data_IF_369178438455
#
_entry.id   IF_369178438455
#
_cell.length_a   1.000
_cell.length_b   1.000
_cell.length_c   1.000
_cell.angle_alpha   90.00
_cell.angle_beta   90.00
_cell.angle_gamma   90.00
#
_symmetry.space_group_name_H-M   'P 1'
#
loop_
_entity.id
_entity.type
_entity.pdbx_description
1 polymer ?
#
# COMPACT_ATOMS: atom_id res chain seq x y z
N UNK A 1 -33.68 1.58 18.71
CA UNK A 1 -34.74 2.41 18.44
C UNK A 1 -35.56 3.00 17.38
N UNK A 2 -36.28 2.36 16.08
CA UNK A 2 -36.00 2.75 14.95
C UNK A 2 -37.10 4.07 14.90
N UNK A 3 -36.79 5.28 14.86
CA UNK A 3 -37.39 6.40 14.68
C UNK A 3 -38.21 6.23 13.95
N UNK A 4 -39.40 6.94 14.68
CA UNK A 4 -40.47 7.09 14.32
C UNK A 4 -40.95 7.71 12.60
N UNK A 5 -41.35 6.79 11.29
CA UNK A 5 -41.16 7.02 10.12
C UNK A 5 -42.25 8.57 9.93
N UNK A 6 -42.92 8.76 10.86
CA UNK A 6 -43.94 10.02 10.46
C UNK A 6 -43.44 11.30 10.94
N UNK A 7 -42.05 11.99 11.81
CA UNK A 7 -41.65 12.29 11.91
C UNK A 7 -40.77 13.14 10.85
N UNK A 8 -40.45 13.28 10.40
CA UNK A 8 -39.17 14.16 8.98
C UNK A 8 -39.76 14.54 8.17
N UNK A 9 -40.90 15.52 8.22
CA UNK A 9 -41.62 16.19 7.69
C UNK A 9 -40.61 17.76 6.98
N UNK A 10 -40.09 17.75 6.26
CA UNK A 10 -39.73 19.29 5.78
C UNK A 10 -40.77 19.43 5.13
N UNK A 11 -41.79 20.17 5.43
CA UNK A 11 -43.03 20.76 4.94
C UNK A 11 -42.40 22.15 4.01
N UNK A 12 -42.76 22.35 3.47
CA UNK A 12 -42.63 23.93 1.66
C UNK A 12 -43.16 25.04 3.57
N UNK A 13 -42.41 26.08 3.28
CA UNK A 13 -43.10 27.33 4.27
C UNK A 13 -44.66 27.73 4.15
N UNK A 14 -45.55 27.30 3.12
CA UNK A 14 -46.51 27.06 3.03
C UNK A 14 -47.44 26.39 2.36
N UNK A 15 -47.91 25.63 3.33
CA UNK A 15 -48.70 24.18 3.19
C UNK A 15 -50.05 24.52 1.71
N UNK A 16 -50.55 25.37 1.68
CA UNK A 16 -51.29 26.16 0.79
C UNK A 16 -51.02 25.98 -0.79
N UNK A 17 -49.89 26.10 -0.99
CA UNK A 17 -49.37 26.25 -2.20
C UNK A 17 -48.95 24.67 -3.06
N UNK A 18 -48.81 23.73 -2.15
CA UNK A 18 -48.45 22.26 -2.63
C UNK A 18 -49.60 21.42 -2.52
N UNK A 19 -49.80 20.35 -3.47
CA UNK A 19 -50.46 18.83 -3.23
C UNK A 19 -49.00 17.84 -2.86
N UNK A 20 -49.57 16.62 -2.58
CA UNK A 20 -49.24 15.26 -2.40
C UNK A 20 -49.02 14.82 -3.61
N UNK A 21 -48.37 14.36 -4.17
CA UNK A 21 -48.06 13.69 -5.98
C UNK A 21 -47.59 12.40 -5.23
N UNK A 22 -48.13 11.49 -4.37
CA UNK A 22 -47.80 10.02 -4.70
C UNK A 22 -46.32 9.74 -3.28
N UNK A 23 -45.95 9.10 -3.41
CA UNK A 23 -44.96 8.10 -2.80
C UNK A 23 -43.87 7.72 -3.15
N UNK A 24 -42.09 7.60 -3.35
CA UNK A 24 -41.68 6.46 -3.23
C UNK A 24 -40.48 6.12 -2.34
N UNK A 25 -40.15 4.48 -2.36
CA UNK A 25 -39.19 4.06 -1.03
C UNK A 25 -37.84 4.42 -1.45
N UNK A 26 -37.07 4.82 -0.58
CA UNK A 26 -35.33 5.72 -1.56
C UNK A 26 -34.89 4.49 0.40
N UNK A 27 -33.49 4.02 -0.24
CA UNK A 27 -33.20 3.23 0.48
C UNK A 27 -31.35 3.77 1.40
N UNK A 28 -31.30 4.40 2.48
CA UNK A 28 -30.30 5.15 2.69
C UNK A 28 -29.22 4.03 3.62
N UNK A 29 -28.23 4.08 3.69
CA UNK A 29 -27.37 3.01 4.19
C UNK A 29 -27.19 3.11 5.85
N UNK A 30 -27.21 4.17 6.44
CA UNK A 30 -27.87 4.11 7.70
C UNK A 30 -28.99 4.50 8.28
N UNK A 31 -30.25 4.98 7.55
CA UNK A 31 -31.23 4.97 8.27
C UNK A 31 -32.17 3.64 7.59
N UNK A 32 -31.84 3.44 6.80
CA UNK A 32 -32.85 1.96 6.03
C UNK A 32 -33.26 2.14 4.99
N UNK A 33 -34.50 1.89 5.14
CA UNK A 33 -35.61 2.05 4.49
C UNK A 33 -36.36 3.39 4.86
N UNK A 34 -36.61 4.32 3.70
CA UNK A 34 -37.99 5.19 4.01
C UNK A 34 -38.43 5.62 2.90
N UNK A 35 -39.58 5.70 3.00
CA UNK A 35 -40.99 6.30 2.42
C UNK A 35 -41.21 8.22 2.17
N UNK A 36 -40.40 8.39 0.94
CA UNK A 36 -40.39 9.97 0.81
C UNK A 36 -41.88 10.31 0.27
N UNK A 37 -42.30 11.38 1.07
CA UNK A 37 -43.64 12.14 -0.01
C UNK A 37 -43.00 12.55 -1.18
N UNK A 38 -43.66 12.95 -2.20
CA UNK A 38 -43.84 13.56 -3.32
C UNK A 38 -44.47 14.60 -3.20
N UNK A 39 -43.99 15.89 -3.46
CA UNK A 39 -44.98 17.21 -3.41
C UNK A 39 -45.28 17.61 -4.83
N UNK A 40 -46.00 18.40 -4.91
CA UNK A 40 -46.31 19.32 -6.67
C UNK A 40 -46.92 20.73 -5.84
N UNK A 41 -46.48 21.49 -6.99
CA UNK A 41 -46.64 22.94 -6.75
C UNK A 41 -47.69 22.81 -7.86
N UNK A 42 -48.95 23.57 -7.08
CA UNK A 42 -50.29 24.18 -7.67
C UNK A 42 -50.67 24.60 -8.68
N UNK A 43 -49.02 25.56 -9.17
CA UNK A 43 -49.58 26.84 -9.79
C UNK A 43 -48.91 26.20 -10.69
N UNK A 44 -47.11 25.92 -10.82
CA UNK A 44 -46.48 25.34 -12.13
C UNK A 44 -46.57 24.17 -12.10
N UNK A 45 -47.07 23.32 -11.76
CA UNK A 45 -46.92 21.64 -11.53
C UNK A 45 -45.57 20.98 -11.56
N UNK A 46 -44.51 21.81 -11.00
CA UNK A 46 -43.16 21.07 -10.56
C UNK A 46 -43.43 20.76 -9.79
N UNK A 47 -42.62 19.46 -9.39
CA UNK A 47 -43.01 18.23 -8.51
C UNK A 47 -41.51 18.34 -8.06
N UNK A 48 -40.50 19.43 -6.87
CA UNK A 48 -39.44 19.08 -5.95
C UNK A 48 -39.66 18.06 -5.00
N UNK A 49 -39.08 17.17 -5.01
CA UNK A 49 -39.40 16.47 -3.73
C UNK A 49 -38.02 16.84 -2.98
N UNK A 50 -38.08 17.73 -1.83
CA UNK A 50 -37.12 18.12 -1.27
C UNK A 50 -36.84 16.94 -0.39
N UNK A 51 -35.30 16.24 0.10
CA UNK A 51 -35.17 15.81 0.67
C UNK A 51 -35.24 16.07 2.54
N UNK A 52 -35.44 15.42 2.88
CA UNK A 52 -35.29 15.89 4.54
C UNK A 52 -33.63 16.31 4.16
N UNK A 53 -33.39 17.43 5.35
CA UNK A 53 -32.32 18.55 5.31
C UNK A 53 -31.31 17.49 5.38
N UNK A 54 -31.35 15.98 6.26
CA UNK A 54 -29.70 15.11 6.50
C UNK A 54 -30.09 14.41 5.62
N UNK A 55 -30.95 14.32 4.55
CA UNK A 55 -30.96 13.19 3.16
C UNK A 55 -30.68 13.50 1.75
N UNK A 56 -29.23 13.28 1.28
CA UNK A 56 -28.67 14.27 -0.04
C UNK A 56 -29.48 13.46 -0.86
N UNK A 57 -29.06 13.72 -2.09
CA UNK A 57 -29.33 12.86 -3.72
C UNK A 57 -28.56 11.57 -3.30
N UNK A 58 -27.52 12.00 -2.71
CA UNK A 58 -26.95 10.84 -2.71
C UNK A 58 -27.12 9.52 -1.91
N UNK A 59 -27.50 8.38 -1.96
CA UNK A 59 -27.77 7.28 -1.04
C UNK A 59 -26.87 6.85 -0.30
N UNK A 60 -25.49 7.61 0.34
CA UNK A 60 -24.56 7.36 0.86
C UNK A 60 -24.05 9.07 1.20
N UNK A 61 -24.31 9.42 2.71
CA UNK A 61 -23.53 10.91 3.49
C UNK A 61 -22.02 10.95 3.30
N UNK A 62 -21.69 12.02 3.41
CA UNK A 62 -20.43 12.25 3.36
C UNK A 62 -19.73 12.24 4.15
N UNK A 63 -20.20 11.81 5.36
CA UNK A 63 -19.14 11.24 6.78
C UNK A 63 -19.15 9.83 6.69
N UNK A 64 -20.24 8.91 6.01
CA UNK A 64 -20.29 7.45 5.65
C UNK A 64 -19.33 6.99 5.00
N UNK A 65 -19.25 8.00 3.85
CA UNK A 65 -17.53 7.97 2.86
C UNK A 65 -16.66 8.01 3.49
N UNK A 66 -16.11 9.10 4.12
CA UNK A 66 -15.22 9.32 5.20
C UNK A 66 -14.73 8.21 6.02
N UNK A 67 -15.92 7.94 6.53
CA UNK A 67 -15.79 6.70 7.56
C UNK A 67 -15.04 5.30 6.87
N UNK A 68 -16.19 5.17 5.58
CA UNK A 68 -15.06 4.13 4.63
C UNK A 68 -14.01 4.33 3.76
N UNK A 69 -13.56 5.60 3.77
CA UNK A 69 -12.39 5.67 3.52
C UNK A 69 -11.10 5.66 4.67
N UNK A 70 -11.56 6.08 5.69
CA UNK A 70 -10.80 5.82 7.11
C UNK A 70 -10.62 4.29 7.13
N UNK A 71 -11.48 3.28 7.31
CA UNK A 71 -11.34 2.55 7.67
C UNK A 71 -10.39 1.40 6.13
N UNK A 72 -10.43 1.98 5.34
CA UNK A 72 -9.51 1.55 3.74
C UNK A 72 -7.87 1.73 4.16
N UNK A 73 -8.02 3.03 4.69
CA UNK A 73 -6.52 3.37 4.48
C UNK A 73 -6.24 2.78 5.77
N UNK A 74 -6.83 2.73 6.79
CA UNK A 74 -6.38 1.72 7.85
C UNK A 74 -6.33 -0.12 7.34
N UNK A 75 -5.66 -0.40 6.43
CA UNK A 75 -5.62 -1.57 6.16
C UNK A 75 -6.60 -2.60 5.97
N UNK A 76 -8.17 -2.00 5.78
CA UNK A 76 -9.53 -2.98 5.84
C UNK A 76 -9.98 -2.55 4.11
N UNK A 77 -9.42 -4.52 3.52
CA UNK A 77 -9.74 -4.69 1.98
C UNK A 77 -11.15 -4.46 1.94
N UNK A 78 -11.35 -3.87 0.96
CA UNK A 78 -13.33 -3.84 0.14
C UNK A 78 -13.70 -5.04 0.27
N UNK A 79 -13.22 -6.34 0.41
CA UNK A 79 -14.03 -7.52 0.94
C UNK A 79 -14.50 -7.22 2.60
N UNK A 80 -13.38 -7.04 3.43
CA UNK A 80 -13.93 -6.93 4.82
C UNK A 80 -14.51 -5.94 5.24
N UNK A 81 -14.48 -4.50 4.72
CA UNK A 81 -15.36 -3.43 4.43
C UNK A 81 -16.78 -3.81 3.76
N UNK A 82 -16.81 -4.53 2.61
CA UNK A 82 -18.24 -5.15 2.41
C UNK A 82 -18.81 -6.10 3.55
N UNK A 83 -18.33 -7.22 4.14
CA UNK A 83 -18.54 -7.94 5.06
C UNK A 83 -19.02 -7.23 6.49
N UNK A 84 -17.89 -6.34 6.85
CA UNK A 84 -18.50 -5.71 8.03
C UNK A 84 -19.71 -4.55 7.79
N UNK A 85 -19.88 -4.50 6.62
CA UNK A 85 -21.37 -3.43 6.69
C UNK A 85 -22.16 -4.26 6.58
N UNK A 86 -22.07 -5.31 5.83
CA UNK A 86 -23.58 -6.26 5.92
C UNK A 86 -23.50 -6.76 7.50
N UNK A 87 -22.98 -7.10 8.24
CA UNK A 87 -23.07 -7.50 9.60
C UNK A 87 -23.95 -6.38 10.17
N UNK A 88 -23.75 -5.37 10.08
CA UNK A 88 -24.14 -3.84 10.41
C UNK A 88 -25.51 -3.63 9.62
N UNK A 89 -25.86 -4.59 8.83
CA UNK A 89 -27.41 -4.62 7.88
C UNK A 89 -27.10 -3.21 7.11
N UNK A 90 -25.79 -2.68 6.56
CA UNK A 90 -25.97 -1.24 6.27
C UNK A 90 -24.95 -2.29 4.97
N UNK A 91 -24.95 -3.43 4.09
CA UNK A 91 -24.34 -3.85 3.32
C UNK A 91 -24.05 -3.23 2.01
N UNK A 92 -22.85 -2.97 1.59
CA UNK A 92 -22.30 -2.06 0.48
C UNK A 92 -21.51 -3.05 -0.35
N UNK A 93 -21.81 -3.30 -1.58
CA UNK A 93 -20.76 -3.68 -2.62
C UNK A 93 -19.42 -3.11 -2.23
N UNK A 94 -18.34 -3.89 -2.72
CA UNK A 94 -16.91 -3.84 -2.70
C UNK A 94 -16.67 -2.75 -4.01
N UNK A 95 -17.53 -2.57 -4.94
CA UNK A 95 -16.96 -1.48 -5.89
C UNK A 95 -17.71 -0.43 -5.74
N UNK A 96 -19.27 -0.47 -5.28
CA UNK A 96 -19.46 0.68 -4.71
C UNK A 96 -18.36 1.72 -3.34
N UNK A 97 -17.96 0.57 -2.43
CA UNK A 97 -16.82 1.22 -1.35
C UNK A 97 -15.73 1.74 -2.21
N UNK A 98 -15.10 1.04 -3.35
CA UNK A 98 -13.89 1.62 -4.25
C UNK A 98 -14.41 3.20 -5.01
N UNK A 99 -15.17 3.59 -5.24
CA UNK A 99 -16.08 4.62 -5.75
C UNK A 99 -16.15 5.52 -4.53
N UNK A 100 -16.31 5.35 -3.84
CA UNK A 100 -17.00 6.14 -2.09
C UNK A 100 -15.26 6.49 -1.84
N UNK A 101 -14.25 5.74 -1.48
CA UNK A 101 -13.14 5.83 -1.28
C UNK A 101 -12.63 7.15 -2.50
N UNK A 102 -12.85 6.65 -3.97
CA UNK A 102 -12.45 7.80 -4.82
C UNK A 102 -12.75 8.92 -4.61
N UNK A 103 -14.16 9.71 -4.17
CA UNK A 103 -15.05 10.41 -4.04
C UNK A 103 -14.37 11.71 -3.09
N UNK A 104 -14.19 10.73 -1.69
CA UNK A 104 -13.53 11.44 -0.59
C UNK A 104 -11.49 11.75 -0.51
N UNK A 105 -11.27 10.67 -1.24
CA UNK A 105 -10.23 10.71 -1.72
C UNK A 105 -9.88 11.52 -2.72
N UNK A 106 -10.45 12.88 -3.17
CA UNK A 106 -9.74 13.99 -4.88
C UNK A 106 -8.30 14.18 -4.26
N UNK A 107 -7.29 12.62 -3.82
CA UNK A 107 -6.26 13.43 -4.23
C UNK A 107 -5.79 13.79 -5.04
N UNK A 108 -5.19 15.17 -5.11
CA UNK A 108 -4.80 16.11 -6.57
C UNK A 108 -4.00 15.25 -6.77
N UNK A 109 -3.21 14.62 -7.57
CA UNK A 109 -2.81 13.85 -8.61
C UNK A 109 -1.84 15.21 -8.45
N UNK A 110 -0.33 14.72 -7.61
CA UNK A 110 0.36 16.15 -7.42
C UNK A 110 0.84 16.23 -8.89
N UNK A 111 1.00 17.93 -9.33
CA UNK A 111 1.03 18.30 -10.71
C UNK A 111 2.65 17.80 -10.85
N UNK A 112 2.43 16.56 -11.83
CA UNK A 112 4.10 16.36 -12.40
C UNK A 112 4.64 17.55 -12.67
N UNK A 113 5.17 18.23 -12.97
CA UNK A 113 5.51 19.45 -13.63
C UNK A 113 5.73 20.68 -12.46
N UNK A 114 4.80 20.43 -11.38
CA UNK A 114 5.40 21.49 -10.07
C UNK A 114 6.74 21.71 -9.57
N UNK A 115 7.18 22.65 -9.50
CA UNK A 115 8.71 22.56 -9.27
C UNK A 115 8.43 21.99 -7.88
N UNK A 116 9.60 21.44 -7.49
CA UNK A 116 9.98 20.96 -6.24
C UNK A 116 10.75 21.34 -4.77
N UNK A 117 10.60 21.23 -3.50
CA UNK A 117 12.32 21.46 -2.67
C UNK A 117 13.23 21.22 -3.42
N UNK A 118 14.45 22.73 -3.03
CA UNK A 118 15.68 22.09 -3.66
C UNK A 118 16.21 20.61 -3.12
N UNK A 119 15.93 20.28 -1.80
CA UNK A 119 15.96 18.79 -1.56
C UNK A 119 15.30 18.34 -1.22
N UNK A 120 14.68 16.88 -1.54
CA UNK A 120 13.51 15.96 -1.09
C UNK A 120 14.28 14.32 -0.58
N UNK A 121 13.14 13.72 0.13
CA UNK A 121 13.43 12.16 0.41
C UNK A 121 12.85 11.56 -0.27
N UNK A 122 13.57 10.51 -1.04
CA UNK A 122 12.89 9.14 -2.42
C UNK A 122 13.16 8.11 -1.03
N UNK A 123 12.04 7.50 -1.16
CA UNK A 123 11.38 6.22 -0.92
C UNK A 123 10.94 5.34 -1.47
N UNK A 124 11.63 3.71 -1.40
CA UNK A 124 10.72 2.88 -2.86
C UNK A 124 10.08 1.64 -2.00
N UNK A 125 9.07 1.47 -2.63
CA UNK A 125 8.19 0.06 -1.95
C UNK A 125 7.88 -0.42 -3.47
N UNK A 126 7.54 -2.10 -2.73
CA UNK A 126 7.65 -3.20 -4.02
C UNK A 126 5.98 -3.10 -4.07
N UNK A 127 5.35 -2.83 -4.48
CA UNK A 127 3.78 -3.52 -4.78
C UNK A 127 3.46 -4.18 -5.79
N UNK A 128 2.40 -5.36 -5.84
CA UNK A 128 1.76 -6.02 -6.44
C UNK A 128 0.99 -5.92 -7.12
N UNK A 129 0.71 -5.40 -8.21
CA UNK A 129 -0.25 -4.54 -8.91
C UNK A 129 -0.48 -5.29 -10.33
N UNK A 130 -2.03 -5.48 -10.58
CA UNK A 130 -2.15 -7.09 -11.80
C UNK A 130 -1.30 -8.33 -11.27
N UNK A 131 -0.56 -8.73 -10.43
CA UNK A 131 -0.07 -9.88 -10.38
C UNK A 131 1.33 -9.71 -10.62
N UNK A 132 1.89 -7.99 -11.32
CA UNK A 132 3.45 -8.40 -11.14
C UNK A 132 4.18 -7.23 -10.13
N UNK A 133 5.13 -7.89 -9.45
CA UNK A 133 5.71 -6.94 -8.53
C UNK A 133 6.41 -5.76 -9.04
N UNK A 134 5.77 -4.31 -8.64
CA UNK A 134 6.06 -3.26 -9.34
C UNK A 134 6.77 -2.17 -8.10
N UNK A 135 7.75 -1.33 -8.30
CA UNK A 135 8.22 -0.76 -7.48
C UNK A 135 7.42 0.61 -7.72
N UNK A 136 7.32 1.37 -6.48
CA UNK A 136 6.79 2.73 -6.37
C UNK A 136 7.60 3.06 -5.75
N UNK A 137 7.74 4.38 -6.43
CA UNK A 137 9.14 5.70 -5.68
C UNK A 137 8.03 6.83 -5.54
N UNK A 138 8.33 7.18 -3.98
CA UNK A 138 7.82 8.25 -3.41
C UNK A 138 8.23 9.19 -3.52
N UNK A 139 8.41 10.82 -3.58
CA UNK A 139 9.25 11.58 -3.24
C UNK A 139 7.96 12.21 -1.94
N UNK A 140 8.68 12.58 -1.15
CA UNK A 140 8.86 13.38 0.31
C UNK A 140 8.67 14.74 0.48
N UNK A 141 8.73 15.23 1.39
CA UNK A 141 9.16 16.70 1.24
C UNK A 141 10.09 16.99 2.72
N UNK A 142 10.45 18.26 3.18
CA UNK A 142 11.19 18.48 4.39
C UNK A 142 9.90 17.82 5.85
N UNK A 143 8.65 17.70 5.80
CA UNK A 143 7.95 17.68 6.38
C UNK A 143 7.39 16.19 6.63
N UNK A 144 7.82 15.53 5.59
CA UNK A 144 7.47 14.16 5.51
C UNK A 144 5.90 14.36 4.66
N UNK A 145 5.61 15.03 3.67
CA UNK A 145 4.51 15.37 3.12
C UNK A 145 4.84 15.06 2.00
N UNK A 146 3.48 14.08 1.19
CA UNK A 146 3.82 13.46 -0.32
C UNK A 146 4.05 14.12 -1.55
N UNK A 147 4.73 14.53 -1.93
CA UNK A 147 5.37 15.46 -2.97
C UNK A 147 5.18 15.17 -4.49
N UNK A 148 5.48 13.67 -4.82
CA UNK A 148 4.99 12.86 -6.04
C UNK A 148 4.83 11.16 -5.57
N UNK A 149 4.50 10.48 -6.39
CA UNK A 149 3.98 9.27 -6.41
C UNK A 149 4.16 9.07 -7.83
N UNK A 150 4.66 7.70 -8.26
CA UNK A 150 5.03 6.91 -8.96
C UNK A 150 5.45 5.66 -9.25
N UNK A 151 4.68 5.12 -9.89
CA UNK A 151 4.24 3.95 -10.36
C UNK A 151 5.18 3.53 -11.64
N UNK A 152 6.45 2.67 -11.58
CA UNK A 152 7.15 2.23 -12.63
C UNK A 152 6.36 1.14 -13.20
N UNK A 153 7.01 1.32 -14.76
CA UNK A 153 6.85 0.25 -15.42
C UNK A 153 8.07 -1.35 -15.06
N UNK A 154 7.30 -2.07 -15.26
CA UNK A 154 8.90 -3.50 -15.24
C UNK A 154 9.96 -2.52 -15.92
N UNK A 155 10.86 -2.54 -14.45
CA UNK A 155 12.33 -1.99 -14.85
C UNK A 155 11.96 -0.04 -14.52
N UNK A 156 12.66 0.46 -13.50
CA UNK A 156 12.96 1.13 -13.04
C UNK A 156 13.40 2.52 -13.67
N UNK A 157 13.30 3.22 -14.90
CA UNK A 157 13.99 4.16 -15.31
C UNK A 157 14.30 5.26 -14.51
N UNK A 158 15.73 4.84 -13.57
CA UNK A 158 15.89 5.60 -12.64
C UNK A 158 16.90 6.90 -13.32
N UNK A 159 17.84 7.07 -14.02
CA UNK A 159 18.22 7.95 -14.74
C UNK A 159 17.31 8.89 -15.44
N UNK A 160 16.12 8.43 -16.14
CA UNK A 160 14.89 9.42 -16.53
C UNK A 160 14.35 9.86 -15.40
N UNK A 161 14.40 9.66 -14.13
CA UNK A 161 13.50 9.54 -13.00
C UNK A 161 14.07 10.73 -12.33
N UNK A 162 15.06 10.34 -12.16
CA UNK A 162 16.32 11.53 -11.78
C UNK A 162 16.51 12.54 -12.45
N UNK A 163 16.69 12.48 -13.64
CA UNK A 163 17.06 13.52 -14.22
C UNK A 163 15.11 14.72 -14.42
N UNK A 164 14.20 13.93 -13.91
CA UNK A 164 12.91 14.32 -14.29
C UNK A 164 12.89 15.39 -12.25
N UNK A 165 13.34 15.18 -11.73
CA UNK A 165 13.33 15.86 -10.30
C UNK A 165 14.55 16.85 -10.42
N UNK A 166 15.51 16.50 -11.30
CA UNK A 166 16.27 17.91 -11.15
C UNK A 166 15.71 19.01 -12.14
N UNK A 167 14.93 18.25 -13.62
CA UNK A 167 14.06 19.29 -14.25
C UNK A 167 12.80 20.50 -13.12
N UNK A 168 12.58 19.65 -11.70
CA UNK A 168 11.64 20.31 -11.19
C UNK A 168 12.66 21.12 -9.88
N UNK A 169 13.94 21.21 -10.33
CA UNK A 169 14.09 22.27 -9.33
C UNK A 169 15.20 21.23 -7.68
N UNK A 170 14.61 20.43 -8.11
CA UNK A 170 15.71 19.02 -7.16
C UNK A 170 17.27 19.64 -7.36
N UNK A 171 18.23 19.69 -6.08
CA UNK A 171 19.33 20.08 -6.15
C UNK A 171 19.83 18.82 -5.34
N UNK A 172 19.56 18.16 -4.48
CA UNK A 172 20.18 17.15 -3.75
C UNK A 172 18.53 15.74 -3.16
N UNK A 173 19.02 14.99 -3.43
CA UNK A 173 17.82 14.34 -2.40
C UNK A 173 18.67 13.19 -1.06
N UNK A 174 17.90 12.97 -0.21
CA UNK A 174 17.84 11.53 0.29
C UNK A 174 17.08 10.03 0.20
N UNK A 175 18.53 9.31 -0.02
CA UNK A 175 17.91 7.96 -0.55
C UNK A 175 18.31 7.05 0.40
N UNK A 176 17.79 5.41 0.44
CA UNK A 176 18.55 4.20 0.46
C UNK A 176 19.66 4.28 -0.10
N UNK A 177 20.53 3.44 0.68
CA UNK A 177 22.14 2.71 -0.36
C UNK A 177 21.84 1.74 -1.74
N UNK A 178 20.57 2.02 -2.39
CA UNK A 178 21.01 1.23 -3.52
C UNK A 178 22.40 2.02 -4.70
N UNK A 179 22.79 0.66 -4.91
CA UNK A 179 23.74 1.05 -5.64
C UNK A 179 23.16 1.43 -7.38
N UNK A 180 22.00 1.22 -7.36
CA UNK A 180 21.52 1.95 -8.78
C UNK A 180 21.49 3.15 -8.94
N UNK A 181 21.37 3.69 -7.76
CA UNK A 181 20.98 5.01 -8.04
C UNK A 181 22.25 5.65 -8.02
N UNK A 182 23.36 5.40 -7.79
CA UNK A 182 24.52 6.65 -7.54
C UNK A 182 24.78 7.30 -9.03
N UNK A 183 25.48 6.35 -10.00
CA UNK A 183 25.34 6.61 -11.66
C UNK A 183 24.16 7.55 -11.93
N UNK A 184 23.02 7.28 -11.71
CA UNK A 184 21.73 7.63 -12.59
C UNK A 184 21.80 9.14 -11.75
N UNK A 185 21.97 9.43 -10.41
CA UNK A 185 22.30 10.96 -10.07
C UNK A 185 22.99 11.75 -10.19
N UNK A 186 24.26 11.26 -10.12
CA UNK A 186 25.62 11.36 -11.16
C UNK A 186 24.82 12.48 -12.42
N UNK A 187 24.30 11.51 -12.98
CA UNK A 187 24.16 12.21 -14.53
C UNK A 187 23.21 12.94 -14.38
N UNK A 188 22.10 13.00 -13.34
CA UNK A 188 21.32 14.13 -13.06
C UNK A 188 21.51 15.59 -12.65
N UNK A 189 22.94 15.27 -12.15
CA UNK A 189 23.48 15.89 -11.38
C UNK A 189 22.96 16.51 -9.85
N UNK A 190 22.46 15.30 -9.27
CA UNK A 190 21.65 15.98 -8.27
C UNK A 190 22.73 15.51 -7.28
N UNK A 191 23.22 15.66 -5.84
CA UNK A 191 23.46 15.56 -4.51
C UNK A 191 23.02 14.46 -4.13
N UNK A 192 23.65 13.78 -3.54
CA UNK A 192 23.35 12.03 -2.89
C UNK A 192 23.22 12.26 -0.65
N UNK A 193 22.41 12.28 -0.05
CA UNK A 193 22.49 11.69 1.32
C UNK A 193 22.19 10.15 1.11
N UNK A 194 22.93 9.57 2.02
CA UNK A 194 22.30 8.34 2.84
C UNK A 194 21.21 8.18 3.69
N UNK A 195 19.78 7.85 3.80
CA UNK A 195 19.31 7.84 4.46
C UNK A 195 19.00 6.84 6.13
N UNK A 196 19.59 7.73 6.95
CA UNK A 196 19.84 7.31 8.52
C UNK A 196 19.50 6.11 8.86
N UNK A 197 18.13 5.78 8.42
CA UNK A 197 16.81 5.10 9.30
C UNK A 197 17.25 4.45 8.17
N UNK A 198 17.42 3.75 6.94
CA UNK A 198 17.62 2.44 5.91
C UNK A 198 19.36 2.24 6.61
N UNK A 199 20.32 2.86 6.56
CA UNK A 199 21.39 2.32 7.07
C UNK A 199 21.28 2.05 8.51
N UNK A 200 20.69 2.09 9.16
CA UNK A 200 20.19 1.58 10.68
C UNK A 200 19.69 0.34 10.51
N UNK A 201 19.03 0.53 9.67
CA UNK A 201 17.77 -0.65 9.67
C UNK A 201 18.83 -2.15 9.26
N UNK A 202 19.47 -1.70 7.66
CA UNK A 202 20.40 -2.76 7.17
C UNK A 202 21.47 -3.19 7.99
N UNK A 203 22.02 -2.15 8.92
CA UNK A 203 23.34 -2.76 9.56
C UNK A 203 22.69 -3.38 10.86
N UNK A 204 21.54 -2.81 11.40
CA UNK A 204 21.33 -4.10 12.33
C UNK A 204 20.60 -5.33 11.97
N UNK A 205 19.55 -5.57 11.00
CA UNK A 205 19.53 -7.02 10.06
C UNK A 205 20.60 -7.41 9.89
N UNK A 206 21.88 -6.89 9.74
CA UNK A 206 23.56 -7.17 9.13
C UNK A 206 24.27 -7.81 10.51
N UNK A 207 23.50 -7.14 11.41
CA UNK A 207 24.44 -7.59 12.35
C UNK A 207 23.22 -8.76 13.12
N UNK A 208 22.40 -8.90 13.51
CA UNK A 208 21.38 -10.54 13.71
C UNK A 208 21.98 -10.99 12.59
N UNK A 209 21.88 -11.07 11.29
CA UNK A 209 22.92 -12.44 10.80
C UNK A 209 23.91 -12.75 11.05
N UNK A 210 24.44 -12.28 11.48
CA UNK A 210 26.09 -12.47 11.87
C UNK A 210 25.52 -13.30 13.15
N UNK A 211 25.36 -12.76 14.09
CA UNK A 211 24.36 -13.63 15.78
C UNK A 211 24.35 -15.07 15.38
N UNK A 212 22.49 -14.85 14.26
CA UNK A 212 22.33 -16.32 14.22
C UNK A 212 23.51 -17.25 13.20
N UNK A 213 24.43 -16.70 12.38
CA UNK A 213 25.07 -17.68 11.87
C UNK A 213 26.46 -18.17 12.74
N UNK A 214 26.52 -17.03 13.62
CA UNK A 214 28.21 -17.55 14.58
C UNK A 214 27.81 -18.72 15.42
N UNK A 215 26.34 -18.69 15.89
CA UNK A 215 26.05 -19.63 17.31
C UNK A 215 25.83 -20.76 16.53
N UNK A 216 25.19 -20.98 14.94
CA UNK A 216 25.46 -21.96 14.74
C UNK A 216 26.93 -23.15 14.40
N UNK A 217 27.56 -22.44 14.08
CA UNK A 217 28.87 -23.31 14.12
C UNK A 217 29.48 -23.17 15.20
N UNK A 218 29.78 -22.70 15.93
CA UNK A 218 30.25 -22.96 17.45
C UNK A 218 29.73 -23.89 18.27
N UNK A 219 28.21 -24.15 18.23
CA UNK A 219 28.03 -25.69 18.41
C UNK A 219 28.03 -26.91 17.85
N UNK A 220 28.78 -26.38 16.41
CA UNK A 220 29.02 -28.12 15.49
C UNK A 220 30.17 -28.63 15.82
N UNK A 221 30.94 -27.55 16.55
CA UNK A 221 32.54 -27.85 16.47
C UNK A 221 32.64 -28.62 17.99
N UNK A 222 31.63 -28.23 18.87
CA UNK A 222 31.69 -28.99 20.10
C UNK A 222 32.39 -30.50 19.84
N UNK A 223 33.07 -30.71 19.86
CA UNK A 223 34.21 -31.77 20.17
C UNK A 223 33.39 -33.26 20.88
N UNK A 224 32.62 -34.69 20.63
CA UNK A 224 32.27 -35.16 21.10
C UNK A 224 32.46 -35.50 22.31
N UNK A 225 31.59 -35.02 23.56
CA UNK A 225 31.84 -34.98 24.79
C UNK A 225 32.94 -36.68 24.68
N UNK A 226 34.49 -35.98 25.49
CA UNK A 226 35.37 -37.22 25.08
C UNK A 226 34.87 -38.28 26.77
N UNK A 227 34.11 -39.31 25.85
CA UNK A 227 33.82 -40.83 26.62
C UNK A 227 34.82 -41.02 27.96
N UNK A 228 34.42 -41.35 29.24
CA UNK A 228 35.56 -41.19 30.17
C UNK A 228 36.93 -42.29 30.04
N UNK A 229 37.49 -41.09 29.87
CA UNK A 229 39.13 -41.35 29.67
C UNK A 229 39.89 -42.51 30.15
N UNK A 230 39.98 -43.74 29.13
CA UNK A 230 40.82 -44.76 29.64
C UNK A 230 42.26 -44.42 29.83
N UNK A 231 43.00 -45.20 30.93
CA UNK A 231 43.63 -44.82 31.76
C UNK A 231 45.32 -44.73 30.43
N UNK A 232 45.87 -43.87 30.53
CA UNK A 232 47.11 -43.79 29.55
C UNK A 232 48.20 -45.01 29.48
N UNK A 233 48.27 -45.66 28.02
CA UNK A 233 49.69 -46.65 28.00
C UNK A 233 50.43 -45.74 27.43
N UNK A 234 51.85 -45.83 27.87
CA UNK A 234 52.91 -45.03 27.49
C UNK A 234 53.66 -46.07 25.96
N UNK A 235 53.79 -44.56 25.74
CA UNK A 235 55.06 -44.92 24.71
C UNK A 235 55.25 -45.15 23.09
N UNK A 236 55.27 -43.76 22.56
CA UNK A 236 56.12 -44.38 21.02
C UNK A 236 56.23 -42.77 20.33
N UNK A 237 57.42 -42.37 20.36
CA UNK A 237 58.10 -40.76 19.61
C UNK A 237 57.61 -41.71 17.78
N UNK A 238 56.95 -40.33 17.39
CA UNK A 238 57.58 -40.58 15.46
C UNK A 238 57.17 -39.08 14.91
N UNK A 239 58.31 -37.88 15.00
CA UNK A 239 58.78 -38.26 13.89
C UNK A 239 57.93 -36.90 12.74
N UNK A 240 58.78 -35.42 12.58
CA UNK A 240 58.15 -34.68 11.99
C UNK A 240 58.39 -34.64 10.38
N UNK A 241 57.48 -34.45 9.79
CA UNK A 241 57.75 -34.12 7.81
C UNK A 241 57.17 -32.81 7.70
N UNK A 242 57.36 -32.11 6.49
CA UNK A 242 57.12 -30.83 6.45
C UNK A 242 55.98 -30.21 5.71
N UNK A 243 55.48 -28.98 5.13
CA UNK A 243 54.75 -28.38 4.65
C UNK A 243 54.92 -28.70 3.13
N UNK A 244 53.05 -28.20 2.87
CA UNK A 244 53.08 -28.24 1.09
C UNK A 244 51.98 -26.78 1.00
N UNK A 245 52.42 -26.07 0.48
CA UNK A 245 51.83 -24.89 -0.44
C UNK A 245 50.44 -24.26 -0.70
N UNK A 246 50.27 -23.75 -0.10
CA UNK A 246 49.05 -22.39 -0.65
C UNK A 246 48.81 -22.41 -1.91
N UNK A 247 47.71 -22.76 -2.82
CA UNK A 247 47.44 -22.47 -4.30
C UNK A 247 46.21 -21.61 -4.03
N UNK A 248 46.09 -20.00 -4.30
CA UNK A 248 45.55 -18.92 -4.49
C UNK A 248 44.39 -19.66 -5.41
N UNK A 249 43.16 -19.37 -5.21
CA UNK A 249 41.67 -19.31 -5.97
C UNK A 249 41.13 -18.06 -5.99
N UNK A 250 40.96 -17.73 -7.03
CA UNK A 250 40.21 -16.49 -7.62
C UNK A 250 38.83 -16.04 -7.19
N UNK A 251 38.43 -14.72 -7.18
CA UNK A 251 36.95 -14.11 -6.75
C UNK A 251 36.51 -14.50 -8.21
N UNK A 252 35.41 -15.32 -7.78
CA UNK A 252 33.87 -15.31 -8.40
C UNK A 252 33.01 -13.59 -8.27
N UNK A 253 32.63 -12.82 -8.81
CA UNK A 253 31.85 -11.98 -8.73
C UNK A 253 30.00 -12.65 -9.04
N UNK A 254 29.74 -12.98 -7.53
CA UNK A 254 28.77 -13.57 -7.33
C UNK A 254 27.13 -12.31 -8.13
N UNK A 255 26.31 -12.79 -8.66
CA UNK A 255 25.06 -12.18 -9.19
C UNK A 255 24.49 -12.37 -7.76
N UNK A 256 23.38 -10.88 -7.66
CA UNK A 256 22.57 -10.45 -6.32
C UNK A 256 21.53 -11.87 -6.28
N UNK A 257 21.59 -12.71 -5.72
CA UNK A 257 20.11 -13.76 -5.66
C UNK A 257 19.14 -12.74 -5.18
N UNK A 258 18.21 -12.53 -5.74
CA UNK A 258 17.06 -12.61 -4.49
C UNK A 258 16.21 -13.47 -4.17
N UNK A 259 16.17 -13.35 -2.85
CA UNK A 259 15.93 -14.74 -2.36
C UNK A 259 14.96 -14.81 -2.14
N UNK A 260 13.20 -15.17 -2.89
CA UNK A 260 12.30 -15.74 -2.46
C UNK A 260 12.16 -16.43 -1.68
N UNK A 261 11.48 -15.81 -0.34
CA UNK A 261 11.11 -16.97 0.24
C UNK A 261 9.93 -17.42 0.45
N UNK A 262 9.56 -18.82 0.55
CA UNK A 262 8.59 -19.60 0.39
C UNK A 262 8.58 -19.77 1.99
N UNK A 263 7.01 -18.68 2.24
CA UNK A 263 5.97 -19.67 2.93
C UNK A 263 5.59 -21.14 3.71
N UNK A 264 5.67 -21.83 4.84
CA UNK A 264 5.18 -22.91 4.48
C UNK A 264 3.81 -23.03 5.01
N UNK A 265 3.27 -23.91 4.05
CA UNK A 265 1.90 -24.78 4.27
C UNK A 265 0.80 -23.62 4.92
N UNK A 266 -0.31 -23.36 4.71
CA UNK A 266 -1.62 -23.09 4.79
C UNK A 266 -2.34 -22.34 4.00
N UNK A 267 -2.79 -22.25 2.69
CA UNK A 267 -4.15 -21.57 2.32
C UNK A 267 -3.66 -20.89 0.73
N UNK A 268 -4.01 -21.97 0.03
CA UNK A 268 -4.02 -22.05 -1.39
C UNK A 268 -5.30 -20.39 -1.77
N UNK A 269 -5.03 -19.53 -2.09
CA UNK A 269 -5.87 -18.22 -2.23
C UNK A 269 -5.54 -18.09 -3.78
N UNK A 270 -6.63 -19.11 -4.43
CA UNK A 270 -6.92 -18.63 -5.69
C UNK A 270 -7.93 -17.50 -5.72
N UNK A 271 -7.23 -16.58 -6.16
CA UNK A 271 -8.42 -15.08 -6.61
C UNK A 271 -8.63 -15.76 -7.91
N UNK A 272 -10.10 -15.32 -8.36
CA UNK A 272 -10.94 -15.17 -9.45
C UNK A 272 -11.06 -13.89 -9.76
N UNK A 273 -10.85 -13.54 -10.88
CA UNK A 273 -10.92 -12.32 -11.38
C UNK A 273 -9.57 -11.58 -12.39
N UNK A 274 -10.12 -11.96 -14.18
CA UNK A 274 -11.18 -11.66 -14.28
C UNK A 274 -10.96 -10.70 -15.77
N UNK A 275 -10.43 -11.60 -16.98
CA UNK A 275 -9.88 -10.87 -18.01
C UNK A 275 -10.73 -10.31 -19.32
N UNK A 276 -11.41 -9.25 -19.21
CA UNK A 276 -12.28 -8.43 -20.31
C UNK A 276 -10.97 -8.44 -21.33
N UNK A 277 -11.46 -10.01 -21.83
CA UNK A 277 -10.86 -9.55 -23.72
C UNK A 277 -11.99 -8.80 -24.41
N UNK A 278 -12.10 -8.06 -25.18
CA UNK A 278 -12.78 -7.38 -25.75
C UNK A 278 -12.90 -8.09 -26.99
N UNK A 279 -13.67 -8.93 -27.69
CA UNK A 279 -13.97 -9.64 -28.89
C UNK A 279 -13.96 -8.45 -29.97
N UNK A 280 -13.18 -8.29 -31.11
CA UNK A 280 -13.73 -7.72 -32.41
C UNK A 280 -14.90 -8.05 -33.06
N UNK A 281 -16.10 -7.63 -33.06
CA UNK A 281 -17.36 -8.31 -34.22
C UNK A 281 -17.26 -7.94 -35.15
N UNK A 282 -17.87 -8.76 -36.35
CA UNK A 282 -17.78 -8.81 -37.26
C UNK A 282 -18.06 -7.25 -38.01
N UNK A 283 -17.65 -6.70 -39.55
CA UNK A 283 -17.86 -6.38 -40.30
C UNK A 283 -17.23 -6.77 -41.44
#
# INVERSE_FOLDING_TARGET
MPADPEHQQALPDDPGAWRRNGTYPRHLVVRGRLRILRWQCKDCWGSPSPLPPDVTSHPRPQTFRELVTDLYVHCVSFRGLSRLLALLGCGVGATTLWRDVQAVAPGRAPDPQAALPPWVEVDETWLSIGGEKRPVAMVLGPQGERLDLRLSRPGVDWPGWFTGLAARKVQGVTTDDDLVYGPALEAAGLDRQQCTVHMRRTVERHIRSIDENALTHLDQERPPEAGPRAPAAKGAQASVAPRGTLAQAGAQSGEPQGACFHQPAGGLVRCPLGALQSSPGPA
#
